data_IF_035695252334
#
_entry.id   IF_035695252334
#
_cell.length_a   1.000
_cell.length_b   1.000
_cell.length_c   1.000
_cell.angle_alpha   90.00
_cell.angle_beta   90.00
_cell.angle_gamma   90.00
#
_symmetry.space_group_name_H-M   'P 1'
#
loop_
_entity.id
_entity.type
_entity.pdbx_description
1 polymer ?
#
# COMPACT_ATOMS: atom_id res chain seq x y z
N UNK A 1 -13.29 -7.82 -17.10
CA UNK A 1 -13.32 -6.49 -16.37
C UNK A 1 -12.76 -6.66 -15.03
N UNK A 2 -11.92 -6.97 -14.20
CA UNK A 2 -11.20 -7.17 -13.13
C UNK A 2 -11.71 -6.01 -12.32
N UNK A 3 -12.71 -6.50 -11.11
CA UNK A 3 -13.61 -5.24 -10.36
C UNK A 3 -12.15 -5.31 -9.46
N UNK A 4 -11.55 -4.14 -9.65
CA UNK A 4 -10.50 -3.95 -8.57
C UNK A 4 -11.18 -3.35 -7.10
N UNK A 5 -10.66 -4.24 -6.49
CA UNK A 5 -11.59 -4.06 -4.94
C UNK A 5 -10.86 -2.42 -4.85
N UNK A 6 -12.31 -1.62 -3.55
CA UNK A 6 -11.46 -0.84 -3.23
C UNK A 6 -10.00 -0.63 -2.09
N UNK A 7 -9.64 -1.84 -1.88
CA UNK A 7 -8.04 -1.79 -1.10
C UNK A 7 -7.55 -1.82 -1.72
N UNK A 8 -7.55 -2.42 -3.26
CA UNK A 8 -6.19 -2.28 -4.35
C UNK A 8 -6.78 -0.74 -4.60
N UNK A 9 -7.53 -0.41 -5.02
CA UNK A 9 -7.04 1.25 -5.26
C UNK A 9 -6.32 1.84 -4.24
N UNK A 10 -6.88 1.62 -2.89
CA UNK A 10 -5.91 2.13 -1.69
C UNK A 10 -4.33 1.71 -1.76
N UNK A 11 -4.41 0.68 -1.86
CA UNK A 11 -2.89 0.09 -2.30
C UNK A 11 -2.12 0.82 -3.37
N UNK A 12 -2.89 0.93 -4.83
CA UNK A 12 -2.42 1.68 -5.81
C UNK A 12 -2.03 3.30 -5.52
N UNK A 13 -2.75 3.98 -4.84
CA UNK A 13 -2.66 5.20 -4.94
C UNK A 13 -1.88 5.52 -3.99
N UNK A 14 -1.52 4.78 -2.39
CA UNK A 14 -0.49 5.21 -1.23
C UNK A 14 0.78 4.75 -2.10
N UNK A 15 1.07 3.69 -3.23
CA UNK A 15 2.39 3.50 -3.63
C UNK A 15 2.51 4.68 -4.51
N UNK A 16 1.64 5.38 -5.58
CA UNK A 16 1.98 6.37 -6.24
C UNK A 16 1.84 7.55 -4.95
N UNK A 17 1.71 7.69 -4.04
CA UNK A 17 2.43 8.80 -2.85
C UNK A 17 3.37 8.21 -2.74
N UNK A 18 3.87 7.24 -2.05
CA UNK A 18 5.11 6.85 -1.51
C UNK A 18 6.20 7.08 -2.74
N UNK A 19 6.10 6.53 -3.96
CA UNK A 19 6.89 6.68 -5.21
C UNK A 19 7.23 8.45 -5.24
N UNK A 20 6.06 9.14 -4.99
CA UNK A 20 6.30 10.74 -5.06
C UNK A 20 7.09 11.20 -4.09
N UNK A 21 6.87 10.67 -2.50
CA UNK A 21 7.41 10.99 -1.62
C UNK A 21 9.06 10.34 -1.46
N UNK A 22 9.63 9.12 -1.98
CA UNK A 22 10.81 9.03 -2.07
C UNK A 22 11.73 9.74 -3.56
N UNK A 23 10.81 10.21 -4.11
CA UNK A 23 11.66 11.17 -4.95
C UNK A 23 11.91 12.59 -4.51
N UNK A 24 10.94 12.83 -4.06
CA UNK A 24 10.61 14.02 -3.45
C UNK A 24 12.19 14.52 -2.41
N UNK A 25 12.19 13.60 -1.36
CA UNK A 25 12.94 13.49 -0.66
C UNK A 25 14.72 12.66 -1.18
N UNK A 26 14.60 12.78 -2.35
CA UNK A 26 15.85 12.25 -3.42
C UNK A 26 16.27 10.83 -2.83
N UNK A 27 15.25 10.08 -2.77
CA UNK A 27 15.58 8.82 -2.23
C UNK A 27 16.17 8.09 -0.90
N UNK A 28 15.76 9.27 -0.08
CA UNK A 28 16.05 8.66 1.55
C UNK A 28 14.82 8.31 1.94
N UNK A 29 14.72 6.86 1.83
CA UNK A 29 14.42 5.65 2.32
C UNK A 29 14.01 5.94 4.10
N UNK A 30 15.14 6.21 4.79
CA UNK A 30 14.93 6.55 6.18
C UNK A 30 14.36 7.97 6.38
N UNK A 31 13.41 8.71 5.83
CA UNK A 31 12.84 9.62 5.98
C UNK A 31 11.53 9.29 6.99
N UNK A 32 11.65 9.90 8.03
CA UNK A 32 10.19 9.62 8.69
C UNK A 32 8.83 9.14 8.17
N UNK A 33 8.84 10.01 7.46
CA UNK A 33 7.29 10.06 6.15
C UNK A 33 7.52 9.32 5.23
N UNK A 34 8.87 8.92 4.80
CA UNK A 34 8.95 7.78 3.95
C UNK A 34 8.61 6.28 4.40
N UNK A 35 9.32 6.35 5.64
CA UNK A 35 8.84 4.70 6.65
C UNK A 35 7.51 4.80 7.25
N UNK A 36 6.81 6.07 7.55
CA UNK A 36 5.50 5.95 8.00
C UNK A 36 4.14 5.54 6.60
N UNK A 37 4.52 5.90 5.92
CA UNK A 37 3.74 5.61 4.49
C UNK A 37 4.21 4.29 3.65
N UNK A 38 5.52 3.96 4.26
CA UNK A 38 5.82 2.02 3.67
C UNK A 38 5.00 1.50 5.06
N UNK A 39 5.06 1.62 5.90
CA UNK A 39 4.51 0.87 7.11
C UNK A 39 2.75 0.95 7.04
N UNK A 40 2.68 1.46 6.60
CA UNK A 40 1.20 1.87 6.49
C UNK A 40 0.48 1.44 4.81
N UNK A 41 1.57 1.11 4.13
CA UNK A 41 1.02 0.37 3.07
C UNK A 41 1.28 -1.54 3.06
N UNK A 42 2.45 -1.57 4.08
CA UNK A 42 2.59 -3.19 4.35
C UNK A 42 1.48 -3.50 5.13
N UNK A 43 1.07 -2.56 5.64
CA UNK A 43 -0.03 -2.81 6.78
C UNK A 43 -1.83 -3.60 5.84
N UNK A 44 -2.02 -2.59 5.17
CA UNK A 44 -2.64 -2.87 4.08
C UNK A 44 -2.79 -3.99 2.75
N UNK A 45 -1.84 -3.90 2.78
CA UNK A 45 -1.36 -5.37 1.65
C UNK A 45 -1.47 -6.25 2.72
N UNK A 46 -1.11 -6.48 3.67
CA UNK A 46 -1.51 -8.04 4.62
C UNK A 46 -2.96 -7.96 4.87
N UNK A 47 -3.55 -6.80 5.54
CA UNK A 47 -5.28 -7.16 5.36
C UNK A 47 -6.06 -7.17 4.31
N UNK A 48 -5.41 -6.86 3.33
CA UNK A 48 -6.00 -6.85 1.62
C UNK A 48 -5.89 -8.52 1.31
N UNK A 49 -4.74 -9.22 1.85
CA UNK A 49 -4.41 -10.98 1.74
C UNK A 49 -4.69 -11.66 2.81
N UNK A 50 -5.20 -10.94 4.12
CA UNK A 50 -6.04 -11.54 5.07
C UNK A 50 -7.37 -12.17 4.66
N UNK A 51 -7.89 -10.80 3.87
CA UNK A 51 -9.40 -10.73 3.83
C UNK A 51 -9.88 -11.30 2.24
N UNK A 52 -8.57 -11.80 1.38
CA UNK A 52 -8.51 -12.14 0.22
C UNK A 52 -8.38 -13.78 0.50
N UNK A 53 -8.27 -14.14 1.67
CA UNK A 53 -7.67 -15.92 2.14
C UNK A 53 -9.45 -16.40 2.77
N UNK A 54 -9.42 -15.09 3.96
CA UNK A 54 -11.14 -15.54 4.73
C UNK A 54 -11.98 -15.50 3.50
N UNK A 55 -11.95 -14.88 2.13
CA UNK A 55 -12.83 -15.41 1.40
C UNK A 55 -13.29 -16.67 0.50
N UNK A 56 -12.21 -16.73 0.40
CA UNK A 56 -12.19 -18.46 -0.07
C UNK A 56 -12.11 -20.04 1.15
N UNK A 57 -12.50 -19.09 2.25
CA UNK A 57 -12.85 -20.34 2.64
C UNK A 57 -14.65 -20.28 3.29
N UNK A 58 -15.65 -20.23 2.21
CA UNK A 58 -16.89 -20.51 2.22
C UNK A 58 -17.11 -20.76 1.52
#
# INVERSE_FOLDING_TARGET
MSNITKQEQEIELLRNQLNALVIEKQGNLNHPAVMFLSARLDKLIVECQKNKESFSLK
#
